data_IF_211846264711
#
_entry.id   IF_211846264711
#
_cell.length_a   1.000
_cell.length_b   1.000
_cell.length_c   1.000
_cell.angle_alpha   90.00
_cell.angle_beta   90.00
_cell.angle_gamma   90.00
#
_symmetry.space_group_name_H-M   'P 1'
#
loop_
_entity.id
_entity.type
_entity.pdbx_description
1 polymer ?
#
# COMPACT_ATOMS: atom_id res chain seq x y z
N UNK A 1 18.39 -37.76 21.26
CA UNK A 1 17.56 -36.75 21.05
C UNK A 1 16.14 -36.75 21.57
N UNK A 2 15.41 -35.91 22.27
CA UNK A 2 14.04 -36.03 23.29
C UNK A 2 12.93 -35.84 21.52
N UNK A 3 12.07 -37.23 21.71
CA UNK A 3 11.20 -36.68 20.74
C UNK A 3 10.61 -35.81 20.93
N UNK A 4 10.41 -34.77 19.95
CA UNK A 4 9.58 -33.72 20.00
C UNK A 4 8.06 -34.30 19.82
N UNK A 5 6.75 -33.83 20.97
CA UNK A 5 5.41 -34.11 20.62
C UNK A 5 5.00 -32.76 20.30
N UNK A 6 4.36 -32.96 19.10
CA UNK A 6 3.77 -31.98 18.60
C UNK A 6 2.70 -31.42 19.50
N UNK A 7 2.05 -32.61 19.97
CA UNK A 7 0.38 -32.53 20.74
C UNK A 7 0.77 -31.75 22.36
N UNK A 8 1.84 -31.82 23.25
CA UNK A 8 2.75 -30.93 24.21
C UNK A 8 3.26 -29.57 23.73
N UNK A 9 3.41 -29.55 22.54
CA UNK A 9 3.88 -28.57 22.07
C UNK A 9 2.84 -27.35 22.05
N UNK A 10 1.78 -27.90 20.99
CA UNK A 10 0.39 -27.21 21.10
C UNK A 10 -0.21 -26.98 22.40
N UNK A 11 -0.09 -27.89 23.10
CA UNK A 11 -1.18 -27.48 24.48
C UNK A 11 -0.57 -26.45 25.49
N UNK A 12 0.91 -26.27 25.30
CA UNK A 12 1.83 -25.82 26.18
C UNK A 12 1.42 -24.54 25.23
N UNK A 13 1.43 -24.04 24.02
CA UNK A 13 0.77 -22.74 23.28
C UNK A 13 -0.22 -22.03 24.08
N UNK A 14 -1.25 -22.95 23.74
CA UNK A 14 -2.94 -22.91 24.20
C UNK A 14 -2.84 -22.74 25.99
N UNK A 15 -1.94 -22.91 26.59
CA UNK A 15 -2.30 -22.58 27.87
C UNK A 15 -1.14 -20.87 28.19
N UNK A 16 -0.28 -20.75 27.34
CA UNK A 16 0.61 -19.88 27.37
C UNK A 16 -0.90 -18.64 26.79
N UNK A 17 -0.92 -18.90 25.85
CA UNK A 17 -2.13 -18.32 25.66
C UNK A 17 -3.17 -17.48 26.38
N UNK A 18 -3.89 -18.69 27.00
CA UNK A 18 -4.56 -18.36 28.52
C UNK A 18 -4.00 -17.17 29.47
N UNK A 19 -2.72 -17.46 29.86
CA UNK A 19 -2.38 -17.24 31.18
C UNK A 19 -1.84 -15.80 30.36
N UNK A 20 -1.52 -15.39 28.72
CA UNK A 20 -1.81 -14.14 28.56
C UNK A 20 -2.73 -13.32 28.75
N UNK A 21 -3.68 -14.23 28.32
CA UNK A 21 -5.18 -13.43 28.04
C UNK A 21 -5.50 -12.53 29.73
N UNK A 22 -4.91 -13.33 30.98
CA UNK A 22 -5.48 -13.67 32.27
C UNK A 22 -4.10 -12.26 32.78
N UNK A 23 -3.34 -11.73 32.03
CA UNK A 23 -2.74 -10.89 32.05
C UNK A 23 -1.18 -11.43 33.45
N UNK A 24 -0.95 -12.89 32.99
CA UNK A 24 0.51 -13.57 34.18
C UNK A 24 1.52 -13.40 33.15
N UNK A 25 1.58 -14.27 31.85
CA UNK A 25 2.71 -14.16 31.08
C UNK A 25 2.69 -12.89 29.74
N UNK A 26 3.61 -12.36 29.57
CA UNK A 26 3.82 -11.54 28.42
C UNK A 26 4.51 -12.37 27.26
N UNK A 27 3.44 -12.52 26.05
CA UNK A 27 3.85 -13.08 24.52
C UNK A 27 4.17 -12.01 23.76
N UNK A 28 4.52 -12.68 22.86
CA UNK A 28 5.53 -11.38 21.78
C UNK A 28 3.88 -11.37 20.79
N UNK A 29 3.73 -9.97 20.97
CA UNK A 29 2.20 -9.50 20.49
C UNK A 29 2.98 -8.44 19.37
N UNK A 30 2.15 -8.34 18.44
CA UNK A 30 2.55 -7.63 17.42
C UNK A 30 0.82 -6.83 16.98
N UNK A 31 0.67 -5.55 16.86
CA UNK A 31 -0.47 -4.83 17.24
C UNK A 31 -0.15 -4.36 16.39
N UNK A 32 -1.45 -4.25 14.44
CA UNK A 32 -0.97 -3.69 13.01
C UNK A 32 -2.17 -3.37 13.24
N UNK A 33 -2.09 -1.70 12.83
CA UNK A 33 -3.68 -1.19 12.55
C UNK A 33 -4.06 -1.50 10.76
N UNK A 34 -4.94 -1.33 10.53
CA UNK A 34 -4.69 -1.23 8.94
C UNK A 34 -4.39 -0.32 8.03
N UNK A 35 -3.80 0.17 7.01
CA UNK A 35 -3.05 1.14 6.57
C UNK A 35 -4.17 1.55 5.86
N UNK A 36 -4.60 2.93 6.30
CA UNK A 36 -5.94 3.22 5.64
C UNK A 36 -4.80 5.01 4.57
N UNK A 37 -5.37 4.33 2.95
CA UNK A 37 -5.02 5.98 2.53
C UNK A 37 -5.73 6.68 2.18
N UNK A 38 -5.72 8.46 2.62
CA UNK A 38 -6.92 9.20 2.10
C UNK A 38 -6.87 9.54 0.48
N UNK A 39 -8.19 9.42 0.40
CA UNK A 39 -8.59 9.80 -1.12
C UNK A 39 -8.12 10.93 -1.71
N UNK A 40 -7.52 10.84 -2.66
CA UNK A 40 -7.11 12.27 -3.44
C UNK A 40 -8.26 13.15 -4.41
N UNK A 41 -8.46 14.47 -4.29
CA UNK A 41 -9.30 15.29 -4.76
C UNK A 41 -8.43 15.55 -6.07
N UNK A 42 -9.26 16.11 -7.37
CA UNK A 42 -8.90 16.45 -8.39
C UNK A 42 -7.92 17.45 -8.93
N UNK A 43 -7.57 18.03 -7.69
CA UNK A 43 -6.76 19.20 -7.69
C UNK A 43 -5.13 18.86 -7.56
N UNK A 44 -5.51 17.30 -6.28
CA UNK A 44 -4.30 17.39 -5.98
C UNK A 44 -3.90 16.37 -7.15
N UNK A 45 -4.42 15.70 -7.63
CA UNK A 45 -3.95 14.54 -9.45
C UNK A 45 -3.16 15.41 -9.88
N UNK A 46 -3.75 16.89 -10.20
CA UNK A 46 -3.28 17.65 -11.67
C UNK A 46 -1.93 18.20 -10.82
N UNK A 47 -1.86 18.79 -9.41
CA UNK A 47 -0.74 19.51 -8.84
C UNK A 47 0.37 18.39 -9.18
N UNK A 48 0.20 17.11 -8.58
CA UNK A 48 0.97 16.18 -8.47
C UNK A 48 1.84 15.85 -9.99
N UNK A 49 1.09 15.82 -11.03
CA UNK A 49 1.36 15.95 -12.36
C UNK A 49 2.19 17.34 -12.85
N UNK A 50 1.77 18.29 -12.46
CA UNK A 50 2.78 19.64 -12.79
C UNK A 50 3.92 19.68 -12.02
N UNK A 51 4.23 19.24 -10.43
CA UNK A 51 5.16 18.97 -9.66
C UNK A 51 6.47 18.06 -10.27
N UNK A 52 5.38 17.54 -11.14
CA UNK A 52 6.87 16.13 -11.69
C UNK A 52 7.18 17.35 -12.89
N UNK A 53 6.63 18.24 -13.62
CA UNK A 53 7.06 18.48 -15.37
C UNK A 53 6.39 17.55 -16.30
N UNK A 54 4.98 16.68 -16.16
CA UNK A 54 5.27 16.14 -16.81
C UNK A 54 3.32 16.34 -17.50
N UNK A 55 3.30 16.45 -19.00
CA UNK A 55 2.12 16.14 -19.73
C UNK A 55 1.21 15.34 -19.08
N UNK A 56 -0.19 15.23 -19.35
CA UNK A 56 -1.22 14.46 -18.75
C UNK A 56 -0.47 13.28 -19.35
N UNK A 57 -0.80 12.66 -20.73
CA UNK A 57 -0.44 11.69 -21.65
C UNK A 57 1.27 10.57 -21.10
N UNK A 58 2.28 11.39 -20.94
CA UNK A 58 3.67 10.96 -20.00
C UNK A 58 2.88 10.84 -18.57
N UNK A 59 2.45 11.48 -17.13
CA UNK A 59 1.91 11.02 -16.38
C UNK A 59 1.22 9.71 -16.52
N UNK A 60 0.02 10.24 -17.05
CA UNK A 60 -0.82 8.92 -17.26
C UNK A 60 0.13 7.52 -17.53
N UNK A 61 1.11 7.19 -18.46
CA UNK A 61 1.77 6.36 -18.99
C UNK A 61 2.30 5.62 -18.07
N UNK A 62 3.04 6.92 -17.11
CA UNK A 62 4.29 6.46 -15.93
C UNK A 62 3.83 5.69 -14.93
N UNK A 63 2.61 6.34 -14.67
CA UNK A 63 1.50 5.46 -13.50
C UNK A 63 0.71 3.94 -13.83
N UNK A 64 0.81 3.84 -14.91
CA UNK A 64 0.24 2.58 -15.66
C UNK A 64 -1.40 2.84 -15.94
N UNK A 65 -1.94 4.00 -16.14
CA UNK A 65 -3.37 4.63 -16.54
C UNK A 65 -3.62 4.74 -17.64
N UNK A 66 -4.76 4.46 -18.43
CA UNK A 66 -5.34 5.30 -19.26
C UNK A 66 -5.51 6.76 -19.71
N UNK A 67 -4.37 7.32 -20.51
CA UNK A 67 -4.68 8.86 -20.29
C UNK A 67 -6.22 9.95 -20.27
N UNK A 68 -7.21 9.39 -20.40
CA UNK A 68 -8.31 9.21 -20.27
C UNK A 68 -9.05 9.24 -19.19
N UNK A 69 -8.70 8.56 -18.61
CA UNK A 69 -8.59 7.98 -16.68
C UNK A 69 -8.41 9.23 -16.11
N UNK A 70 -7.06 9.35 -16.72
CA UNK A 70 -6.16 10.30 -15.47
C UNK A 70 -7.15 11.80 -15.64
N UNK A 71 -7.24 12.14 -16.96
CA UNK A 71 -7.97 13.46 -17.33
C UNK A 71 -9.68 13.31 -16.19
N UNK A 72 -10.74 12.36 -16.69
CA UNK A 72 -11.43 12.27 -15.78
C UNK A 72 -11.22 12.49 -14.07
N UNK A 73 -10.30 11.87 -13.82
CA UNK A 73 -9.77 11.92 -12.06
C UNK A 73 -9.36 13.86 -11.88
N UNK A 74 -8.96 14.36 -12.91
CA UNK A 74 -7.95 15.74 -12.76
C UNK A 74 -9.13 16.79 -12.94
N UNK A 75 -10.75 16.43 -13.82
CA UNK A 75 -11.85 17.15 -13.94
C UNK A 75 -13.16 16.33 -12.66
N UNK A 76 -12.63 15.55 -11.49
CA UNK A 76 -13.59 14.91 -11.13
C UNK A 76 -14.80 14.14 -11.35
N UNK A 77 -14.42 13.52 -12.73
CA UNK A 77 -15.43 12.94 -13.26
C UNK A 77 -15.95 11.22 -12.96
N UNK A 78 -14.60 11.55 -12.29
CA UNK A 78 -14.20 9.96 -11.69
C UNK A 78 -13.12 10.26 -10.49
N UNK A 79 -13.07 8.72 -9.40
CA UNK A 79 -12.39 8.83 -8.21
C UNK A 79 -11.21 7.78 -8.45
N UNK A 80 -9.91 8.28 -8.28
CA UNK A 80 -8.92 7.01 -8.30
C UNK A 80 -9.34 6.05 -7.08
N UNK A 81 -8.97 4.93 -7.84
CA UNK A 81 -9.26 3.87 -6.37
C UNK A 81 -8.39 3.90 -5.46
N UNK A 82 -8.61 3.01 -4.29
CA UNK A 82 -7.35 3.19 -3.29
C UNK A 82 -5.72 2.86 -3.21
N UNK A 83 -5.73 1.80 -4.71
CA UNK A 83 -4.64 1.44 -4.80
C UNK A 83 -3.63 2.43 -6.05
N UNK A 84 -4.74 3.36 -6.71
CA UNK A 84 -4.04 4.55 -7.80
C UNK A 84 -4.24 5.70 -6.61
N UNK A 85 -4.55 5.75 -5.58
CA UNK A 85 -4.51 6.74 -4.52
C UNK A 85 -3.44 7.24 -3.81
N UNK A 86 -3.21 5.88 -3.14
CA UNK A 86 -1.96 5.43 -2.65
C UNK A 86 -0.26 6.29 -3.60
N UNK A 87 -0.59 5.11 -5.01
CA UNK A 87 0.48 5.72 -6.03
C UNK A 87 0.50 7.19 -6.32
N UNK A 88 -0.86 7.80 -6.63
CA UNK A 88 -0.17 9.45 -6.80
C UNK A 88 0.30 9.97 -5.80
N UNK A 89 -0.32 9.56 -4.17
CA UNK A 89 0.81 10.42 -3.02
C UNK A 89 1.99 9.64 -3.19
N UNK A 90 2.19 8.61 -3.13
CA UNK A 90 3.92 8.05 -3.21
C UNK A 90 4.73 8.48 -4.26
N UNK A 91 4.45 8.87 -5.52
CA UNK A 91 4.98 9.54 -6.70
C UNK A 91 5.12 11.46 -6.19
N UNK A 92 3.97 11.70 -5.67
CA UNK A 92 4.21 13.00 -4.99
C UNK A 92 5.40 13.10 -4.06
N UNK A 93 5.20 12.19 -3.01
CA UNK A 93 6.57 12.02 -1.39
C UNK A 93 7.76 11.92 -2.34
N UNK A 94 7.66 10.43 -3.12
CA UNK A 94 8.84 9.81 -3.35
C UNK A 94 8.67 10.07 -4.86
N UNK A 95 9.46 11.13 -5.91
CA UNK A 95 9.34 10.72 -7.10
C UNK A 95 10.13 9.72 -7.64
N UNK A 96 11.66 9.15 -7.63
CA UNK A 96 12.18 7.70 -7.48
C UNK A 96 11.15 6.61 -7.84
N UNK A 97 9.78 6.67 -7.09
CA UNK A 97 8.64 5.64 -7.68
C UNK A 97 8.43 5.70 -8.81
N UNK A 98 8.43 6.45 -10.09
CA UNK A 98 8.41 6.20 -11.31
C UNK A 98 9.43 5.90 -11.77
N UNK A 99 10.90 6.07 -11.24
CA UNK A 99 11.92 5.07 -11.77
C UNK A 99 11.75 3.40 -11.30
N UNK A 100 11.10 3.24 -10.67
CA UNK A 100 10.79 2.20 -9.78
C UNK A 100 9.93 1.05 -10.39
N UNK A 101 8.84 1.58 -10.92
CA UNK A 101 7.47 1.38 -11.36
C UNK A 101 8.02 0.99 -12.74
N UNK A 102 9.31 1.40 -13.71
CA UNK A 102 9.64 1.20 -14.93
C UNK A 102 10.99 0.28 -15.21
N UNK A 103 11.29 0.23 -13.97
CA UNK A 103 12.16 -1.36 -13.49
C UNK A 103 11.48 -2.34 -13.47
N UNK A 104 10.24 -2.30 -13.39
CA UNK A 104 9.22 -3.76 -13.32
C UNK A 104 8.34 -3.92 -14.17
N UNK A 105 8.91 -2.57 -15.54
CA UNK A 105 7.61 -2.87 -16.47
C UNK A 105 9.24 -3.96 -17.63
N UNK A 106 8.10 -5.02 -18.08
CA UNK A 106 8.51 -6.41 -19.06
C UNK A 106 8.25 -5.31 -20.26
N UNK A 107 9.04 -5.18 -20.82
CA UNK A 107 8.45 -4.63 -22.76
C UNK A 107 7.71 -6.06 -23.35
N UNK A 108 6.80 -5.35 -23.45
CA UNK A 108 5.67 -5.90 -24.14
C UNK A 108 6.21 -6.54 -25.69
#
# INVERSE_FOLDING_TARGET
MKKRSLFRELMSGVQAMRDHRDGRVTLRTHQVEPITVPTVNPDFVRETREALHMSRQVFAFKIGVNPRTLERWEQGRSKPNEQASALIRLVRKYPDTLERLQSLSVPA
#
